data_IF_600503905273
#
_entry.id   IF_600503905273
#
_cell.length_a   1.000
_cell.length_b   1.000
_cell.length_c   1.000
_cell.angle_alpha   90.00
_cell.angle_beta   90.00
_cell.angle_gamma   90.00
#
_symmetry.space_group_name_H-M   'P 1'
#
loop_
_entity.id
_entity.type
_entity.pdbx_description
1 polymer ?
#
# COMPACT_ATOMS: atom_id res chain seq x y z
N UNK A 1 5.57 -24.75 -0.64
CA UNK A 1 7.11 -23.81 -1.49
C UNK A 1 7.09 -22.58 -0.03
N UNK A 2 8.34 -22.25 -0.15
CA UNK A 2 8.50 -20.86 0.98
C UNK A 2 7.75 -19.36 0.16
N UNK A 3 6.62 -18.88 0.76
CA UNK A 3 6.03 -18.33 0.19
C UNK A 3 6.74 -17.03 0.29
N UNK A 4 8.36 -16.67 0.37
CA UNK A 4 8.98 -15.38 -0.09
C UNK A 4 9.19 -15.51 -1.21
N UNK A 5 9.70 -16.53 -1.88
CA UNK A 5 10.08 -16.99 -3.38
C UNK A 5 8.97 -17.33 -4.56
N UNK A 6 7.80 -17.02 -3.96
CA UNK A 6 6.40 -16.92 -4.92
C UNK A 6 6.22 -15.22 -5.17
N UNK A 7 6.89 -14.26 -4.49
CA UNK A 7 7.10 -12.75 -4.84
C UNK A 7 7.61 -12.92 -5.94
N UNK A 8 8.55 -12.78 -6.33
CA UNK A 8 9.23 -12.92 -7.40
C UNK A 8 8.55 -13.10 -8.69
N UNK A 9 7.89 -14.41 -8.91
CA UNK A 9 6.97 -15.30 -9.70
C UNK A 9 5.90 -14.33 -10.15
N UNK A 10 5.01 -13.78 -8.54
CA UNK A 10 3.38 -12.89 -8.53
C UNK A 10 3.91 -11.79 -9.32
N UNK A 11 5.20 -11.00 -9.08
CA UNK A 11 5.55 -9.96 -9.73
C UNK A 11 5.92 -10.13 -11.44
N UNK A 12 7.11 -10.59 -11.70
CA UNK A 12 7.22 -11.32 -13.29
C UNK A 12 5.68 -11.94 -14.01
N UNK A 13 4.63 -12.82 -13.19
CA UNK A 13 3.55 -12.90 -14.07
C UNK A 13 2.69 -11.53 -14.20
N UNK A 14 2.49 -11.05 -12.95
CA UNK A 14 1.36 -9.68 -13.34
C UNK A 14 2.10 -8.48 -14.33
N UNK A 15 3.29 -8.68 -14.29
CA UNK A 15 4.10 -7.95 -15.20
C UNK A 15 3.86 -7.88 -16.69
N UNK A 16 3.90 -9.38 -16.84
CA UNK A 16 4.00 -10.11 -18.19
C UNK A 16 2.24 -9.88 -18.26
N UNK A 17 1.76 -10.08 -17.76
CA UNK A 17 -0.24 -10.14 -18.56
C UNK A 17 -0.23 -8.60 -18.04
N UNK A 18 0.02 -7.64 -17.51
CA UNK A 18 0.01 -6.48 -17.57
C UNK A 18 0.50 -5.31 -18.90
N UNK A 19 1.05 -5.58 -19.71
CA UNK A 19 2.04 -5.43 -20.67
C UNK A 19 1.38 -6.25 -21.92
N UNK A 20 0.62 -6.96 -21.58
CA UNK A 20 0.55 -8.01 -23.07
C UNK A 20 -1.26 -6.92 -22.97
N UNK A 21 -1.80 -7.23 -22.00
CA UNK A 21 -3.05 -6.23 -21.74
C UNK A 21 -3.37 -5.20 -22.71
N UNK A 22 -2.58 -4.33 -21.71
CA UNK A 22 -2.52 -3.34 -22.62
C UNK A 22 -1.77 -2.86 -24.26
N UNK A 23 -0.59 -4.08 -24.60
CA UNK A 23 -0.10 -3.67 -25.62
C UNK A 23 -1.09 -4.19 -26.62
N UNK A 24 -1.64 -5.30 -26.76
CA UNK A 24 -2.72 -6.11 -27.30
C UNK A 24 -4.52 -5.13 -27.76
N UNK A 25 -4.93 -4.62 -26.16
CA UNK A 25 -5.91 -3.62 -26.35
C UNK A 25 -5.41 -2.53 -27.51
N UNK A 26 -4.26 -1.85 -27.12
CA UNK A 26 -4.03 -0.70 -28.03
C UNK A 26 -3.47 -1.22 -29.40
N UNK A 27 -3.14 -2.52 -29.48
CA UNK A 27 -2.74 -2.74 -31.11
C UNK A 27 -4.36 -2.65 -32.37
N UNK A 28 -5.17 -3.67 -31.21
CA UNK A 28 -6.30 -3.93 -31.54
C UNK A 28 -6.90 -2.52 -32.10
N UNK A 29 -6.92 -1.90 -31.37
CA UNK A 29 -7.92 -0.73 -31.08
C UNK A 29 -7.26 0.21 -32.15
N UNK A 30 -5.92 0.05 -32.78
CA UNK A 30 -5.42 0.93 -34.04
C UNK A 30 -4.88 0.50 -35.20
N UNK A 31 -5.34 -0.98 -34.85
CA UNK A 31 -5.86 -1.97 -36.18
C UNK A 31 -7.27 -1.52 -36.76
N UNK A 32 -8.63 -1.61 -36.12
CA UNK A 32 -9.46 -0.77 -35.93
C UNK A 32 -9.94 0.21 -36.61
N UNK A 33 -8.93 1.72 -36.34
CA UNK A 33 -9.06 2.84 -36.50
C UNK A 33 -8.53 2.85 -38.18
N UNK A 34 -7.20 2.58 -38.10
CA UNK A 34 -7.07 2.83 -39.67
C UNK A 34 -6.98 1.53 -41.04
N UNK A 35 -7.76 0.91 -40.12
CA UNK A 35 -7.92 -0.81 -41.61
C UNK A 35 -6.86 -1.54 -41.71
N UNK A 36 -6.74 -1.67 -42.83
CA UNK A 36 -6.22 -2.97 -43.35
C UNK A 36 -4.62 -2.49 -43.76
N UNK A 37 -4.11 -1.65 -42.92
CA UNK A 37 -2.48 -0.91 -42.68
C UNK A 37 -1.87 -2.60 -42.44
N UNK A 38 -0.70 -3.37 -43.26
CA UNK A 38 -0.15 -4.22 -42.83
C UNK A 38 0.61 -4.14 -41.64
N UNK A 39 0.50 -4.77 -41.02
CA UNK A 39 1.57 -4.41 -39.82
C UNK A 39 1.11 -3.39 -38.77
N UNK A 40 0.11 -2.83 -39.03
CA UNK A 40 -0.08 -1.66 -38.11
C UNK A 40 -0.48 -1.73 -36.74
N UNK A 41 -1.24 -3.56 -36.43
CA UNK A 41 -1.39 -4.18 -35.29
C UNK A 41 -0.28 -4.18 -34.81
N UNK A 42 0.88 -5.12 -35.40
CA UNK A 42 2.18 -4.88 -34.61
C UNK A 42 2.88 -4.03 -34.32
N UNK A 43 2.85 -3.17 -35.21
CA UNK A 43 3.61 -1.74 -35.02
C UNK A 43 3.23 -0.70 -33.46
N UNK A 44 1.76 -1.04 -33.01
CA UNK A 44 0.71 -0.22 -32.51
C UNK A 44 1.55 -1.32 -30.90
N UNK A 45 1.44 -2.42 -31.03
CA UNK A 45 1.73 -3.15 -29.79
C UNK A 45 2.72 -3.03 -29.46
N UNK A 46 4.00 -2.90 -30.31
CA UNK A 46 5.40 -3.17 -29.77
C UNK A 46 5.37 -1.44 -29.02
N UNK A 47 4.91 -0.72 -29.89
CA UNK A 47 5.22 1.03 -29.51
C UNK A 47 3.72 0.96 -28.37
N UNK A 48 2.88 0.60 -27.95
CA UNK A 48 2.60 0.51 -26.40
C UNK A 48 3.54 -0.33 -25.37
N UNK A 49 4.11 -1.68 -26.04
CA UNK A 49 4.81 -2.23 -25.19
C UNK A 49 5.87 -1.70 -24.17
N UNK A 50 7.11 -0.95 -25.26
CA UNK A 50 7.86 -0.26 -24.76
C UNK A 50 7.40 0.93 -23.55
N UNK A 51 6.57 1.35 -24.21
CA UNK A 51 6.19 2.53 -23.22
C UNK A 51 5.18 2.35 -21.90
N UNK A 52 4.91 1.17 -22.01
CA UNK A 52 3.64 0.89 -20.87
C UNK A 52 4.45 0.71 -19.75
N UNK A 53 6.05 0.32 -19.99
CA UNK A 53 6.12 -0.89 -18.83
C UNK A 53 6.20 -0.36 -17.15
N UNK A 54 7.07 1.13 -17.43
CA UNK A 54 6.75 1.43 -16.04
C UNK A 54 5.30 1.79 -15.23
N UNK A 55 4.41 1.37 -15.84
CA UNK A 55 2.95 1.47 -15.56
C UNK A 55 2.78 -0.50 -14.99
N UNK A 56 3.16 -0.98 -15.85
CA UNK A 56 3.42 -2.07 -15.76
C UNK A 56 4.28 -2.71 -14.64
N UNK A 57 5.21 -1.97 -13.99
CA UNK A 57 5.77 -1.94 -13.16
C UNK A 57 4.75 -1.93 -11.98
N UNK A 58 4.25 -0.61 -11.91
CA UNK A 58 3.62 -0.29 -10.95
C UNK A 58 2.12 -0.99 -10.21
N UNK A 59 2.04 -1.60 -11.66
CA UNK A 59 0.30 -2.70 -11.10
C UNK A 59 1.14 -4.20 -10.85
N UNK A 60 2.56 -4.37 -11.31
CA UNK A 60 3.00 -5.60 -10.66
C UNK A 60 3.20 -5.97 -9.56
N UNK A 61 3.87 -4.57 -8.67
CA UNK A 61 4.07 -4.13 -6.92
C UNK A 61 2.94 -4.15 -6.19
N UNK A 62 1.71 -3.61 -7.16
CA UNK A 62 0.17 -3.48 -6.16
C UNK A 62 0.12 -5.34 -6.34
N UNK A 63 0.16 -5.92 -7.16
CA UNK A 63 -0.58 -7.53 -7.61
C UNK A 63 0.43 -7.55 -5.96
N UNK A 64 1.89 -8.05 -6.27
CA UNK A 64 2.38 -8.37 -5.02
C UNK A 64 1.92 -7.38 -3.32
N UNK A 65 1.90 -6.54 -3.15
CA UNK A 65 0.92 -5.94 -2.35
C UNK A 65 -0.16 -6.98 -2.20
N UNK A 66 -1.07 -7.37 -2.66
CA UNK A 66 -1.91 -7.90 -2.25
C UNK A 66 -2.09 -9.11 -2.03
N UNK A 67 -0.70 -9.97 -2.79
CA UNK A 67 -0.43 -11.33 -2.48
C UNK A 67 0.43 -11.18 -0.89
N UNK A 68 0.81 -10.31 -0.42
CA UNK A 68 1.56 -10.33 0.69
C UNK A 68 0.74 -10.25 1.91
N UNK A 69 -0.69 -9.52 1.55
CA UNK A 69 -1.87 -9.02 2.82
C UNK A 69 -2.60 -10.38 2.69
N UNK A 70 -2.57 -11.71 2.04
CA UNK A 70 -2.91 -13.02 1.86
C UNK A 70 -2.02 -13.79 2.81
N UNK A 71 -0.62 -13.58 2.21
CA UNK A 71 0.58 -14.79 3.00
C UNK A 71 1.03 -14.48 3.65
N UNK A 72 0.86 -13.55 4.90
CA UNK A 72 1.40 -12.71 5.91
C UNK A 72 2.77 -13.72 6.86
N UNK A 73 3.60 -14.95 5.91
CA UNK A 73 4.52 -15.41 6.46
C UNK A 73 5.95 -14.41 5.84
N UNK A 74 6.91 -14.24 6.72
CA UNK A 74 8.33 -13.50 6.42
C UNK A 74 8.13 -12.80 5.97
N UNK A 75 7.37 -11.20 6.39
CA UNK A 75 7.20 -10.31 5.83
C UNK A 75 8.75 -9.81 5.14
N UNK A 76 9.60 -9.63 6.03
CA UNK A 76 11.29 -9.11 5.60
C UNK A 76 11.76 -9.67 4.61
N UNK A 77 11.62 -10.88 4.63
CA UNK A 77 12.48 -11.94 3.07
C UNK A 77 11.83 -11.39 2.05
N UNK A 78 10.26 -11.37 2.49
CA UNK A 78 9.46 -11.32 0.95
C UNK A 78 9.64 -9.61 0.46
N UNK A 79 9.97 -8.75 1.39
CA UNK A 79 10.07 -7.27 1.14
C UNK A 79 11.70 -7.19 0.02
N UNK A 80 12.55 -7.53 0.68
CA UNK A 80 13.95 -8.04 0.41
C UNK A 80 14.11 -8.25 -1.13
N UNK A 81 13.05 -9.70 -0.88
CA UNK A 81 12.91 -9.56 -2.83
C UNK A 81 12.51 -9.48 -3.70
N UNK A 82 11.57 -8.61 -2.91
CA UNK A 82 10.47 -7.75 -4.36
C UNK A 82 11.51 -6.61 -4.32
N UNK A 83 12.52 -5.97 -3.87
CA UNK A 83 13.58 -4.70 -3.62
C UNK A 83 14.15 -5.29 -4.94
N UNK A 84 14.84 -6.59 -4.63
CA UNK A 84 16.07 -6.85 -5.87
C UNK A 84 15.12 -7.31 -6.97
N UNK A 85 14.32 -8.13 -7.33
CA UNK A 85 13.35 -8.26 -8.50
C UNK A 85 13.35 -6.48 -9.20
N UNK A 86 12.18 -6.23 -8.22
CA UNK A 86 11.92 -4.39 -8.30
C UNK A 86 13.30 -3.44 -9.36
N UNK A 87 14.28 -3.60 -8.63
CA UNK A 87 15.28 -3.03 -9.11
C UNK A 87 16.34 -3.71 -10.31
N UNK A 88 15.96 -4.78 -10.51
CA UNK A 88 16.68 -5.54 -11.41
C UNK A 88 15.53 -5.49 -12.58
N UNK A 89 14.36 -5.17 -12.84
CA UNK A 89 12.96 -4.57 -13.62
C UNK A 89 13.82 -3.45 -14.29
N UNK A 90 13.73 -1.97 -13.30
CA UNK A 90 13.82 -0.87 -13.00
C UNK A 90 15.03 -0.60 -14.09
N UNK A 91 16.31 -1.46 -13.22
CA UNK A 91 17.56 -0.80 -13.72
C UNK A 91 18.21 -1.51 -15.40
N UNK A 92 17.90 -2.63 -15.56
CA UNK A 92 18.44 -3.49 -16.20
C UNK A 92 16.78 -3.33 -17.55
N UNK A 93 16.02 -4.26 -17.24
CA UNK A 93 14.89 -4.52 -18.31
C UNK A 93 14.04 -3.36 -18.96
N UNK A 94 13.79 -2.70 -18.11
CA UNK A 94 13.08 -1.25 -18.45
C UNK A 94 14.06 -0.14 -20.02
N UNK A 95 15.19 -0.56 -19.24
CA UNK A 95 16.16 0.25 -19.69
C UNK A 95 17.05 -0.64 -21.06
N UNK A 96 16.96 -2.06 -21.26
CA UNK A 96 16.98 -2.58 -22.43
C UNK A 96 15.75 -2.65 -23.25
N UNK A 97 14.66 -2.90 -22.81
CA UNK A 97 13.99 -3.07 -24.03
C UNK A 97 13.77 -1.22 -24.51
N UNK A 98 14.24 0.19 -23.75
CA UNK A 98 13.71 1.24 -24.02
C UNK A 98 15.29 1.55 -25.04
N UNK A 99 16.52 0.58 -25.05
CA UNK A 99 17.30 0.80 -25.75
C UNK A 99 16.34 0.64 -27.39
N UNK A 100 15.37 -0.08 -27.60
CA UNK A 100 15.30 -0.30 -28.90
C UNK A 100 13.63 0.14 -29.16
N UNK A 101 13.34 1.46 -28.20
CA UNK A 101 12.47 2.26 -28.26
C UNK A 101 11.94 3.29 -29.74
N UNK A 102 13.27 3.39 -30.07
CA UNK A 102 13.54 3.87 -30.78
C UNK A 102 13.09 3.81 -32.37
N UNK A 103 13.82 3.14 -32.54
CA UNK A 103 13.45 2.08 -33.73
C UNK A 103 12.37 1.62 -34.04
N UNK A 104 11.87 1.14 -32.89
CA UNK A 104 9.89 0.74 -32.85
C UNK A 104 9.27 1.93 -33.06
N UNK A 105 9.44 3.22 -32.69
CA UNK A 105 8.88 4.59 -32.92
C UNK A 105 9.41 5.09 -33.83
N UNK A 106 10.30 4.85 -34.73
CA UNK A 106 10.05 5.12 -35.91
C UNK A 106 9.49 4.54 -37.19
N UNK A 107 8.90 3.17 -36.92
CA UNK A 107 8.92 1.69 -37.85
C UNK A 107 6.74 2.34 -37.25
N UNK A 108 6.91 2.58 -36.38
CA UNK A 108 5.04 3.10 -36.18
C UNK A 108 4.93 4.37 -36.69
N UNK A 109 5.76 5.03 -36.79
CA UNK A 109 5.58 6.35 -37.75
C UNK A 109 5.16 6.08 -38.71
N UNK A 110 6.20 5.50 -39.54
CA UNK A 110 6.43 5.06 -40.82
C UNK A 110 4.93 4.94 -41.65
N UNK A 111 4.62 4.29 -40.72
CA UNK A 111 3.13 3.48 -41.11
C UNK A 111 2.04 4.44 -41.52
N UNK A 112 1.56 4.24 -42.66
CA UNK A 112 0.45 5.15 -43.17
C UNK A 112 -0.67 5.45 -42.50
N UNK A 113 -1.52 6.62 -41.82
CA UNK A 113 -2.31 6.46 -40.82
C UNK A 113 -3.86 7.07 -41.77
N UNK A 114 -4.81 6.24 -42.43
CA UNK A 114 -5.75 6.85 -43.13
C UNK A 114 -6.80 6.49 -42.37
N UNK A 115 -6.95 7.67 -41.58
CA UNK A 115 -8.81 7.03 -41.08
C UNK A 115 -9.55 6.59 -42.09
N UNK A 116 -10.21 5.60 -41.48
CA UNK A 116 -11.63 5.09 -41.95
C UNK A 116 -12.59 6.31 -41.92
N UNK A 117 -13.08 6.93 -43.20
CA UNK A 117 -13.89 7.42 -43.54
C UNK A 117 -15.61 7.23 -43.35
N UNK A 118 -15.60 6.42 -42.29
CA UNK A 118 -17.12 6.02 -41.61
C UNK A 118 -17.48 6.26 -40.05
N UNK A 119 -18.57 7.48 -40.32
CA UNK A 119 -19.12 8.15 -39.35
C UNK A 119 -19.77 7.27 -37.99
N UNK A 120 -20.13 5.97 -38.84
CA UNK A 120 -20.77 5.31 -37.60
C UNK A 120 -19.70 4.03 -36.84
N UNK A 121 -18.93 3.71 -37.88
CA UNK A 121 -17.86 2.79 -37.18
C UNK A 121 -16.86 3.92 -35.86
N UNK A 122 -16.38 5.52 -36.54
CA UNK A 122 -16.32 6.26 -35.72
C UNK A 122 -16.53 6.73 -34.40
N UNK A 123 -17.65 6.86 -34.01
CA UNK A 123 -18.75 6.70 -32.91
C UNK A 123 -18.32 5.45 -32.12
N UNK A 124 -18.27 3.80 -32.49
CA UNK A 124 -17.96 2.88 -31.76
C UNK A 124 -16.68 2.85 -31.50
N UNK A 125 -15.94 2.88 -32.36
CA UNK A 125 -14.20 3.06 -31.94
C UNK A 125 -13.58 4.35 -31.70
N UNK A 126 -14.69 5.02 -30.71
CA UNK A 126 -14.13 6.50 -30.45
C UNK A 126 -14.00 6.04 -28.61
N UNK A 127 -12.51 5.99 -28.15
CA UNK A 127 -11.92 5.79 -27.29
C UNK A 127 -12.67 6.20 -25.88
N UNK A 128 -13.80 5.65 -25.15
CA UNK A 128 -14.88 6.29 -23.44
C UNK A 128 -13.96 7.15 -23.27
N UNK A 129 -14.87 8.40 -22.87
CA UNK A 129 -14.19 9.44 -21.69
C UNK A 129 -12.96 9.14 -20.69
N UNK A 130 -14.02 8.07 -20.40
CA UNK A 130 -13.09 7.90 -19.21
C UNK A 130 -11.27 7.04 -19.47
N UNK A 131 -11.26 6.46 -20.39
CA UNK A 131 -10.20 6.15 -21.13
C UNK A 131 -9.02 7.40 -21.77
N UNK A 132 -9.98 8.14 -22.23
CA UNK A 132 -9.56 8.90 -22.87
C UNK A 132 -8.78 10.25 -21.67
N UNK A 133 -9.44 10.06 -20.41
CA UNK A 133 -9.06 11.43 -19.02
C UNK A 133 -7.88 10.16 -18.64
N UNK A 134 -7.85 8.84 -18.25
CA UNK A 134 -7.16 8.31 -17.75
C UNK A 134 -5.59 8.45 -18.84
N UNK A 135 -5.42 8.29 -19.90
CA UNK A 135 -5.12 8.13 -20.72
C UNK A 135 -4.04 9.78 -21.40
N UNK A 136 -4.89 10.99 -20.67
CA UNK A 136 -4.41 12.18 -21.09
C UNK A 136 -3.38 12.70 -19.44
N UNK A 137 -3.59 11.66 -18.34
CA UNK A 137 -2.72 11.71 -17.33
C UNK A 137 -1.45 11.24 -17.04
N UNK A 138 -1.47 9.56 -18.01
CA UNK A 138 -0.60 8.35 -18.06
C UNK A 138 0.36 8.99 -19.26
N UNK A 139 -0.41 9.31 -20.43
CA UNK A 139 0.74 9.46 -21.34
C UNK A 139 1.76 10.59 -21.05
N UNK A 140 1.71 11.63 -21.15
CA UNK A 140 2.74 12.45 -20.02
C UNK A 140 3.56 12.00 -19.26
N UNK A 141 3.39 11.34 -18.55
CA UNK A 141 4.32 10.22 -17.36
C UNK A 141 4.75 9.34 -17.95
N UNK A 142 4.47 8.39 -18.95
CA UNK A 142 5.51 7.44 -19.30
C UNK A 142 6.46 7.54 -20.58
N UNK A 143 6.05 8.97 -21.50
CA UNK A 143 6.61 9.99 -22.40
C UNK A 143 7.89 10.63 -21.77
N UNK A 144 7.48 11.18 -20.46
CA UNK A 144 8.84 12.07 -19.91
C UNK A 144 9.29 10.78 -19.12
N UNK A 145 9.53 9.57 -18.82
CA UNK A 145 10.31 8.85 -18.65
C UNK A 145 11.14 8.26 -19.40
N UNK A 146 10.84 8.23 -20.59
CA UNK A 146 11.44 7.48 -22.12
C UNK A 146 11.93 8.81 -22.28
N UNK A 147 11.60 9.88 -22.25
CA UNK A 147 12.58 11.19 -22.61
C UNK A 147 13.87 11.35 -21.97
N UNK A 148 14.06 11.30 -20.76
CA UNK A 148 14.61 11.25 -19.73
C UNK A 148 15.89 10.01 -20.08
N UNK A 149 15.60 8.76 -20.39
CA UNK A 149 16.33 7.76 -20.49
C UNK A 149 16.73 8.15 -21.93
N UNK A 150 16.26 8.60 -23.01
CA UNK A 150 17.11 9.41 -24.47
C UNK A 150 18.31 10.20 -24.01
N UNK A 151 17.78 11.29 -22.88
CA UNK A 151 18.45 12.33 -22.29
C UNK A 151 20.29 11.47 -21.63
N UNK A 152 19.85 10.79 -20.93
CA UNK A 152 20.65 9.74 -20.15
C UNK A 152 20.44 8.48 -19.79
N UNK A 153 21.15 7.92 -19.33
CA UNK A 153 20.83 6.63 -18.57
C UNK A 153 20.77 6.93 -17.00
N UNK A 154 21.57 8.11 -16.41
CA UNK A 154 21.58 8.52 -15.11
C UNK A 154 20.87 9.65 -14.92
N UNK A 155 20.09 10.31 -15.96
CA UNK A 155 18.94 11.01 -16.06
C UNK A 155 17.72 10.24 -15.72
N UNK A 156 17.28 9.35 -16.33
CA UNK A 156 16.39 8.39 -16.12
C UNK A 156 16.58 7.53 -15.15
N UNK A 157 17.69 6.75 -14.25
CA UNK A 157 17.62 6.69 -12.95
C UNK A 157 17.31 7.14 -11.76
N UNK A 158 17.59 8.76 -11.84
CA UNK A 158 17.66 9.74 -10.74
C UNK A 158 15.98 9.91 -11.11
N UNK A 159 15.63 10.26 -12.36
CA UNK A 159 13.68 10.76 -12.35
C UNK A 159 12.83 9.37 -11.80
N UNK A 160 13.05 8.18 -12.42
CA UNK A 160 12.41 7.62 -12.91
C UNK A 160 12.49 6.87 -10.74
N UNK A 161 14.04 6.78 -10.59
CA UNK A 161 14.14 6.19 -9.14
C UNK A 161 13.26 7.15 -8.15
N UNK A 162 13.28 8.34 -8.05
CA UNK A 162 12.46 9.21 -7.55
C UNK A 162 11.06 9.08 -7.53
N UNK A 163 10.75 8.74 -8.45
CA UNK A 163 9.56 8.55 -8.44
C UNK A 163 8.58 7.30 -8.01
N UNK A 164 9.35 5.91 -8.26
CA UNK A 164 9.24 4.52 -7.84
C UNK A 164 10.08 4.55 -6.04
N UNK A 165 10.99 5.21 -5.78
CA UNK A 165 11.15 5.57 -4.05
C UNK A 165 9.49 6.29 -3.58
N UNK A 166 8.59 7.19 -3.89
CA UNK A 166 7.63 7.93 -3.96
C UNK A 166 6.49 6.70 -3.73
N UNK A 167 6.31 5.98 -4.92
CA UNK A 167 5.14 4.79 -5.00
C UNK A 167 5.74 3.71 -3.96
N UNK A 168 6.83 3.64 -3.55
CA UNK A 168 7.64 2.85 -2.67
C UNK A 168 6.96 2.94 -1.42
N UNK A 169 7.29 4.63 -0.79
CA UNK A 169 6.81 5.05 0.47
C UNK A 169 5.36 5.06 0.93
N UNK A 170 4.83 5.04 -0.43
CA UNK A 170 3.11 5.14 -0.11
C UNK A 170 2.59 3.16 0.29
N UNK A 171 3.61 2.48 -0.61
CA UNK A 171 3.39 1.09 0.13
C UNK A 171 3.36 0.58 1.53
N UNK A 172 5.06 1.03 1.90
CA UNK A 172 5.60 0.93 3.00
C UNK A 172 4.46 1.68 4.12
N UNK A 173 4.16 2.81 3.83
CA UNK A 173 3.04 3.47 4.48
C UNK A 173 2.00 2.49 4.64
N UNK A 174 1.22 2.05 3.78
CA UNK A 174 0.02 1.01 3.79
C UNK A 174 0.40 -0.35 4.60
N UNK A 175 1.44 -1.03 3.78
CA UNK A 175 1.73 -2.12 4.84
C UNK A 175 1.29 -1.90 6.10
N UNK A 176 2.23 -1.03 6.68
CA UNK A 176 2.28 -0.85 7.82
C UNK A 176 0.79 -0.34 8.95
N UNK A 177 0.30 0.56 8.03
CA UNK A 177 -1.45 0.91 8.65
C UNK A 177 -2.31 -0.03 8.99
N UNK A 178 -1.83 -1.80 8.26
CA UNK A 178 -2.93 -2.65 8.79
C UNK A 178 -4.13 -3.00 8.47
N UNK A 179 -4.84 -1.50 7.91
CA UNK A 179 -6.54 -1.34 7.64
C UNK A 179 -6.25 -2.04 5.83
N UNK A 180 -6.77 -3.21 6.04
CA UNK A 180 -6.29 -4.12 4.78
C UNK A 180 -7.24 -3.34 3.74
N UNK A 181 -8.58 -3.20 4.55
CA UNK A 181 -9.85 -2.65 2.87
C UNK A 181 -9.20 -1.03 2.57
N UNK A 182 -9.25 -0.54 4.01
CA UNK A 182 -9.29 0.90 3.38
C UNK A 182 -7.76 0.86 2.33
N UNK A 183 -6.91 0.39 3.03
CA UNK A 183 -5.33 0.72 1.98
C UNK A 183 -5.71 -0.06 0.59
N UNK A 184 -6.19 -0.90 0.40
CA UNK A 184 -6.73 -1.48 -0.94
C UNK A 184 -6.95 -0.99 -1.73
N UNK A 185 -8.14 0.12 -1.20
CA UNK A 185 -9.16 1.22 -2.52
C UNK A 185 -8.39 2.41 -2.11
N UNK A 186 -7.35 3.09 -1.34
CA UNK A 186 -6.57 3.93 -0.64
C UNK A 186 -5.80 3.97 -1.72
N UNK A 187 -4.52 2.79 -1.99
CA UNK A 187 -3.44 2.84 -3.03
C UNK A 187 -3.56 3.37 -4.51
N UNK A 188 -5.00 2.67 -5.11
CA UNK A 188 -4.83 2.80 -6.36
C UNK A 188 -5.21 4.38 -6.54
N UNK A 189 -5.89 4.75 -5.60
CA UNK A 189 -6.73 6.48 -5.20
C UNK A 189 -5.23 7.52 -4.92
N UNK A 190 -4.67 7.21 -4.18
CA UNK A 190 -2.69 7.79 -4.35
C UNK A 190 -2.22 7.76 -5.07
N UNK A 191 -2.38 6.65 -5.96
CA UNK A 191 -1.09 6.47 -7.53
C UNK A 191 -1.82 7.51 -8.34
N UNK A 192 -3.36 7.61 -8.67
CA UNK A 192 -4.53 8.55 -9.32
C UNK A 192 -3.94 9.81 -9.08
N UNK A 193 -3.84 10.10 -8.01
CA UNK A 193 -3.29 11.38 -7.38
C UNK A 193 -1.95 12.01 -7.57
N UNK A 194 -1.04 11.15 -7.70
CA UNK A 194 0.25 11.54 -7.55
C UNK A 194 0.68 11.46 -9.28
N UNK A 195 0.05 10.91 -9.74
CA UNK A 195 0.01 10.68 -11.45
C UNK A 195 -0.43 12.20 -12.17
N UNK A 196 -1.77 12.88 -11.14
CA UNK A 196 -2.50 14.07 -11.74
C UNK A 196 -1.53 15.01 -11.00
N UNK A 197 -0.89 15.05 -10.05
CA UNK A 197 -0.30 15.80 -9.52
C UNK A 197 1.10 16.33 -10.63
N UNK A 198 1.45 14.96 -11.14
CA UNK A 198 2.38 14.67 -12.10
C UNK A 198 1.93 16.02 -13.19
N UNK A 199 0.90 15.66 -13.51
CA UNK A 199 0.58 16.61 -14.65
C UNK A 199 0.75 18.01 -14.57
N UNK A 200 0.53 18.48 -12.69
CA UNK A 200 0.48 19.88 -12.82
C UNK A 200 1.98 20.19 -12.63
N UNK A 201 2.91 19.70 -11.92
CA UNK A 201 4.09 19.50 -11.82
C UNK A 201 5.09 20.09 -13.03
N UNK A 202 4.98 19.14 -13.89
CA UNK A 202 4.81 19.41 -15.41
C UNK A 202 4.77 20.49 -16.17
N UNK A 203 3.96 21.59 -15.76
CA UNK A 203 3.77 22.81 -15.82
C UNK A 203 4.88 23.66 -15.86
N UNK A 204 5.17 24.37 -17.16
CA UNK A 204 5.92 25.79 -16.72
C UNK A 204 6.28 27.00 -15.56
N UNK A 205 4.41 27.06 -15.54
CA UNK A 205 4.19 27.74 -14.52
C UNK A 205 4.78 27.48 -13.17
N UNK A 206 4.45 26.28 -12.89
CA UNK A 206 5.09 25.60 -11.73
C UNK A 206 6.10 25.55 -11.24
N UNK A 207 6.88 25.59 -12.21
CA UNK A 207 8.95 24.90 -12.50
C UNK A 207 9.18 26.38 -12.24
N UNK A 208 8.59 27.91 -12.40
CA UNK A 208 8.39 29.28 -12.36
C UNK A 208 8.74 29.58 -11.41
N UNK A 209 7.19 29.32 -10.74
CA UNK A 209 6.85 29.49 -9.15
C UNK A 209 8.23 28.80 -7.93
N UNK A 210 8.41 28.11 -8.67
CA UNK A 210 9.58 27.07 -7.50
C UNK A 210 10.44 27.77 -7.54
N UNK A 211 10.91 28.13 -8.73
CA UNK A 211 12.35 28.85 -9.00
C UNK A 211 12.47 30.34 -8.35
N UNK A 212 11.36 30.93 -8.11
CA UNK A 212 10.90 32.43 -7.42
C UNK A 212 11.35 32.19 -6.03
N UNK A 213 10.73 30.83 -5.34
CA UNK A 213 10.55 30.59 -3.85
C UNK A 213 11.76 30.40 -3.44
N UNK A 214 12.58 29.36 -4.60
CA UNK A 214 14.12 29.32 -3.87
C UNK A 214 15.08 30.40 -3.66
N UNK A 215 15.98 30.07 -3.11
CA UNK A 215 17.24 31.33 -2.67
C UNK A 215 18.78 30.89 -3.52
N UNK A 216 18.59 30.07 -4.51
CA UNK A 216 19.85 29.11 -5.04
C UNK A 216 18.79 28.83 -6.38
N UNK A 217 19.72 29.15 -7.18
CA UNK A 217 19.24 28.31 -8.71
C UNK A 217 19.75 26.98 -8.82
N UNK A 218 18.84 25.95 -9.18
CA UNK A 218 19.37 24.37 -9.37
C UNK A 218 18.81 24.44 -10.99
N UNK A 219 18.99 23.24 -11.40
CA UNK A 219 19.09 23.08 -12.79
C UNK A 219 17.39 22.47 -13.16
N UNK A 220 16.80 22.82 -13.63
CA UNK A 220 15.13 22.43 -13.53
C UNK A 220 15.21 21.27 -13.61
N UNK A 221 15.97 20.27 -14.37
CA UNK A 221 16.20 18.72 -14.15
C UNK A 221 15.86 18.37 -13.07
N UNK A 222 16.40 18.81 -12.14
CA UNK A 222 16.54 18.33 -10.31
C UNK A 222 15.30 18.58 -9.50
N UNK A 223 14.40 19.40 -10.20
CA UNK A 223 13.12 20.17 -9.40
C UNK A 223 11.98 19.12 -9.26
N UNK A 224 11.77 18.12 -10.21
CA UNK A 224 11.03 17.00 -10.58
C UNK A 224 11.45 16.20 -9.42
N UNK A 225 13.00 15.84 -9.41
CA UNK A 225 13.13 14.56 -8.80
C UNK A 225 13.43 14.46 -7.49
N UNK A 226 13.79 15.88 -6.72
CA UNK A 226 13.78 16.77 -5.58
C UNK A 226 12.26 16.59 -4.89
N UNK A 227 11.21 16.90 -5.38
CA UNK A 227 9.96 16.87 -5.70
C UNK A 227 9.45 15.79 -5.01
N UNK A 228 9.69 14.77 -5.79
CA UNK A 228 9.15 13.40 -5.34
C UNK A 228 9.88 13.03 -4.19
N UNK A 229 11.40 13.05 -4.10
CA UNK A 229 12.02 12.32 -2.93
C UNK A 229 11.37 13.05 -1.54
N UNK A 230 11.69 14.55 -1.77
CA UNK A 230 10.72 15.23 -0.64
C UNK A 230 9.53 14.68 -0.18
N UNK A 231 8.54 14.20 -0.81
CA UNK A 231 7.03 13.86 -0.99
C UNK A 231 7.10 12.73 -0.04
N UNK A 232 8.09 11.52 -0.74
CA UNK A 232 8.58 10.42 -0.38
C UNK A 232 9.08 10.30 1.26
N UNK A 233 10.07 11.12 1.47
CA UNK A 233 10.59 11.35 2.87
C UNK A 233 9.27 11.79 4.15
N UNK A 234 8.59 12.79 3.41
CA UNK A 234 7.15 13.01 4.61
C UNK A 234 6.42 11.32 4.97
N UNK A 235 6.42 10.62 3.74
CA UNK A 235 5.27 9.28 4.24
C UNK A 235 6.44 8.50 4.66
N UNK A 236 8.01 9.10 4.69
CA UNK A 236 8.59 7.84 5.50
C UNK A 236 8.83 8.16 7.00
N UNK A 237 9.24 9.64 6.93
CA UNK A 237 9.00 10.12 8.37
C UNK A 237 7.55 9.58 9.32
N UNK A 238 6.32 9.94 8.91
CA UNK A 238 4.97 9.91 9.06
C UNK A 238 5.09 8.50 9.37
N UNK A 239 5.49 7.44 8.61
CA UNK A 239 5.67 6.01 9.15
C UNK A 239 5.94 5.46 10.07
N UNK A 240 7.59 6.23 10.02
CA UNK A 240 8.54 5.96 11.21
C UNK A 240 7.75 6.30 12.76
N UNK A 241 7.24 7.55 12.77
CA UNK A 241 6.08 7.99 13.59
C UNK A 241 5.95 7.04 14.09
N UNK A 242 4.63 6.71 13.01
CA UNK A 242 3.49 5.69 13.44
C UNK A 242 4.13 4.29 14.29
N UNK A 243 4.98 4.03 13.17
CA UNK A 243 5.68 2.97 14.26
C UNK A 243 6.25 2.74 15.52
N UNK A 244 6.83 3.80 15.77
CA UNK A 244 7.39 4.15 17.31
C UNK A 244 5.95 4.39 17.99
N UNK A 245 4.78 5.39 17.82
CA UNK A 245 3.92 5.32 18.84
C UNK A 245 3.20 3.71 18.79
N UNK A 246 2.95 2.66 17.48
CA UNK A 246 3.07 1.06 18.08
C UNK A 246 3.90 0.50 18.97
N UNK A 247 5.00 0.75 18.61
CA UNK A 247 5.80 0.25 19.72
C UNK A 247 5.82 0.81 21.09
N UNK A 248 5.96 2.01 21.22
CA UNK A 248 5.76 1.95 22.64
C UNK A 248 4.23 2.34 23.17
N UNK A 249 3.42 2.12 22.42
CA UNK A 249 1.85 1.27 23.01
C UNK A 249 2.24 -0.09 23.82
N UNK A 250 3.23 -0.91 22.91
CA UNK A 250 3.28 -2.12 23.05
C UNK A 250 4.47 -2.91 23.98
N UNK A 251 5.31 -1.83 24.52
CA UNK A 251 5.92 -1.98 25.50
C UNK A 251 5.19 -2.24 26.94
N UNK A 252 5.69 -3.44 27.85
CA UNK A 252 4.27 -3.84 28.96
C UNK A 252 5.18 -2.50 29.68
N UNK A 253 3.80 -2.19 30.19
CA UNK A 253 3.73 -1.61 31.35
C UNK A 253 4.56 -2.22 32.70
N UNK A 254 6.05 -0.87 32.86
CA UNK A 254 6.84 -1.40 33.75
C UNK A 254 5.76 -2.35 35.07
N UNK A 255 6.12 -3.40 35.21
CA UNK A 255 5.45 -4.58 36.22
C UNK A 255 5.92 -3.85 37.31
N UNK A 256 4.81 -3.06 37.66
CA UNK A 256 4.95 -2.43 39.46
C UNK A 256 5.39 -3.79 40.09
N UNK A 257 6.47 -4.04 40.43
CA UNK A 257 7.28 -4.76 41.64
C UNK A 257 6.39 -4.37 42.86
N UNK A 258 5.98 -5.78 42.70
CA UNK A 258 4.62 -6.59 43.94
C UNK A 258 6.18 -6.31 45.15
N UNK A 259 6.01 -5.15 46.02
CA UNK A 259 6.96 -5.40 47.23
C UNK A 259 6.69 -6.22 47.80
N UNK A 260 7.53 -7.76 47.55
CA UNK A 260 7.10 -9.00 48.22
C UNK A 260 7.52 -8.60 50.21
N UNK A 261 6.04 -8.13 50.81
CA UNK A 261 6.10 -8.00 52.23
C UNK A 261 7.24 -9.55 52.53
N UNK A 262 8.74 -9.30 53.02
CA UNK A 262 9.36 -10.07 53.44
C UNK A 262 8.42 -10.40 54.86
N UNK A 263 8.15 -11.35 55.19
CA UNK A 263 7.61 -11.92 56.57
C UNK A 263 8.71 -12.38 57.13
N UNK A 264 9.06 -11.57 58.28
CA UNK A 264 10.05 -11.67 59.26
C UNK A 264 10.06 -12.98 59.96
N UNK A 265 10.96 -13.65 60.18
CA UNK A 265 11.00 -15.31 60.81
C UNK A 265 10.19 -14.58 62.56
N UNK A 266 8.90 -15.49 62.47
CA UNK A 266 8.36 -14.99 64.53
C UNK A 266 9.88 -15.48 65.58
N UNK A 267 10.51 -15.12 65.90
CA UNK A 267 11.22 -15.22 67.18
C UNK A 267 10.99 -16.39 67.61
N UNK A 268 11.23 -17.35 68.06
CA UNK A 268 10.29 -18.83 69.00
C UNK A 268 10.88 -18.11 70.38
N UNK A 269 9.81 -17.68 71.29
CA UNK A 269 9.78 -17.47 72.42
C UNK A 269 10.30 -18.53 73.30
N UNK A 270 11.23 -18.59 74.14
CA UNK A 270 11.44 -19.70 74.95
C UNK A 270 10.50 -20.23 75.66
N UNK A 271 10.11 -21.66 76.10
CA UNK A 271 9.56 -22.19 76.77
C UNK A 271 9.55 -21.80 77.81
N UNK A 272 8.19 -21.51 79.11
CA UNK A 272 8.44 -21.61 80.18
C UNK A 272 8.34 -23.17 80.78
N UNK A 273 8.61 -23.52 82.11
CA UNK A 273 8.99 -24.85 82.94
C UNK A 273 7.33 -24.65 83.36
N UNK A 274 6.91 -26.43 82.69
CA UNK A 274 5.51 -26.77 83.12
C UNK A 274 5.48 -26.95 84.65
N UNK A 275 4.75 -26.09 85.62
CA UNK A 275 4.43 -26.36 86.95
C UNK A 275 3.15 -27.13 86.98
N UNK A 276 2.89 -28.41 87.37
CA UNK A 276 1.50 -29.27 86.97
C UNK A 276 0.55 -28.95 88.03
N UNK A 277 -0.59 -28.95 87.67
CA UNK A 277 -1.54 -28.79 89.05
C UNK A 277 -2.74 -29.02 88.01
N UNK A 278 -4.60 -28.88 88.82
CA UNK A 278 -4.83 -30.37 88.16
C UNK A 278 -6.25 -30.31 87.72
N UNK A 279 -6.75 -31.42 87.18
CA UNK A 279 -8.14 -31.15 85.74
C UNK A 279 -9.23 -30.32 86.82
N UNK A 280 -9.98 -29.55 85.87
CA UNK A 280 -11.59 -29.49 85.90
C UNK A 280 -12.30 -30.10 85.14
N UNK A 281 -13.40 -30.61 85.37
CA UNK A 281 -14.65 -31.25 84.55
C UNK A 281 -15.12 -29.93 83.88
N UNK A 282 -15.84 -31.29 82.65
CA UNK A 282 -16.86 -30.35 81.51
C UNK A 282 -18.36 -30.84 81.91
N UNK A 283 -19.13 -29.62 81.56
CA UNK A 283 -20.50 -29.72 81.03
C UNK A 283 -20.77 -29.80 79.44
N UNK A 284 -21.08 -30.31 78.52
CA UNK A 284 -22.33 -30.90 78.57
C UNK A 284 -23.32 -29.66 77.92
N UNK A 285 -23.51 -30.09 76.72
CA UNK A 285 -24.91 -29.77 75.58
C UNK A 285 -25.92 -28.95 75.97
N UNK A 286 -26.58 -28.33 74.87
CA UNK A 286 -28.09 -28.17 74.83
C UNK A 286 -28.51 -26.94 74.32
N UNK A 287 -29.62 -26.56 73.72
CA UNK A 287 -30.71 -26.89 72.72
C UNK A 287 -31.09 -26.62 71.87
N UNK A 288 -31.19 -26.59 70.42
CA UNK A 288 -31.90 -26.06 69.27
C UNK A 288 -33.42 -25.52 69.46
N UNK A 289 -33.44 -24.38 69.14
CA UNK A 289 -35.27 -23.85 68.82
C UNK A 289 -35.23 -23.41 67.35
N UNK A 290 -36.00 -23.94 66.56
CA UNK A 290 -36.13 -23.13 64.99
C UNK A 290 -37.30 -22.62 65.13
N UNK A 291 -37.50 -21.02 64.80
CA UNK A 291 -39.32 -20.47 64.29
C UNK A 291 -38.81 -20.39 62.41
N UNK A 292 -40.15 -20.67 61.90
CA UNK A 292 -39.92 -20.60 60.77
C UNK A 292 -41.37 -19.55 60.73
N UNK A 293 -42.18 -19.15 59.33
CA UNK A 293 -43.36 -18.62 59.07
C UNK A 293 -43.39 -17.35 58.42
N UNK A 294 -43.74 -16.72 57.66
CA UNK A 294 -43.73 -16.96 55.80
C UNK A 294 -44.45 -16.31 55.04
N UNK A 295 -44.07 -16.29 53.94
CA UNK A 295 -44.75 -15.53 52.82
C UNK A 295 -45.68 -14.47 52.53
N UNK A 296 -45.05 -13.76 51.39
CA UNK A 296 -46.57 -13.36 50.29
C UNK A 296 -45.56 -12.26 49.53
N UNK A 297 -46.16 -13.37 48.19
CA UNK A 297 -45.72 -12.08 46.73
C UNK A 297 -47.29 -12.08 46.11
N UNK A 298 -47.50 -10.87 45.08
CA UNK A 298 -48.97 -11.18 44.35
C UNK A 298 -48.67 -11.00 43.22
N UNK A 299 -48.64 -12.07 42.14
CA UNK A 299 -48.86 -11.93 40.60
C UNK A 299 -50.26 -11.06 40.47
N UNK A 300 -49.87 -9.91 39.95
CA UNK A 300 -51.03 -10.12 38.70
C UNK A 300 -50.88 -8.96 37.50
N UNK A 301 -51.60 -9.77 36.28
CA UNK A 301 -50.94 -9.04 35.18
C UNK A 301 -51.40 -7.89 34.45
N UNK A 302 -50.93 -7.40 33.71
CA UNK A 302 -51.04 -5.99 32.84
C UNK A 302 -50.30 -5.83 31.51
N UNK A 303 -50.28 -5.99 30.19
CA UNK A 303 -49.89 -6.09 29.41
C UNK A 303 -50.08 -3.93 29.10
N UNK A 304 -48.82 -4.06 27.99
CA UNK A 304 -48.92 -3.07 26.75
C UNK A 304 -47.86 -2.18 26.75
N UNK A 305 -48.11 -2.92 25.10
CA UNK A 305 -47.80 -1.91 24.04
C UNK A 305 -46.18 -1.41 23.61
N UNK A 306 -45.75 -1.70 22.59
CA UNK A 306 -44.17 -1.03 21.73
C UNK A 306 -45.01 0.59 21.76
N UNK A 307 -43.86 1.71 21.93
CA UNK A 307 -43.75 2.76 21.41
C UNK A 307 -42.57 3.29 20.95
N UNK A 308 -42.43 3.55 19.77
CA UNK A 308 -41.25 3.97 19.12
C UNK A 308 -40.77 5.38 19.97
N UNK A 309 -38.90 5.43 20.04
CA UNK A 309 -38.61 7.32 20.56
C UNK A 309 -37.16 7.36 19.54
N UNK A 310 -37.45 8.05 18.21
CA UNK A 310 -36.57 8.23 17.86
C UNK A 310 -35.62 9.95 18.43
N UNK A 311 -34.91 10.43 18.41
CA UNK A 311 -34.22 11.20 18.78
C UNK A 311 -32.77 11.16 18.40
#
# INVERSE_FOLDING_TARGET
MKNWLLVPLVFISNFVLAVLAFSISVGIWQSLMYGDVSGIFFSAFLHCLYLILPIACIISIFSVYVFMMRHSEHYGLSFLTLIITFALFFALIIPLVYSQGEKINQAFNSKEKVLIDDKHLETFIEQPAFVQAVGSIVRPFVHDIYGQYKASYTSYLIFSGSIFLLIFSLWVFTTITEWKIVNFTFLPLLLILILYAYSYIRTEDFILSIEDILPFTIPRFWIRPILFCLSALVFFIYTSILLLVRRAKKMPKKQKIKRQKIKAPKVKKPKAPKIKMPKSVKPKKGDKINEEFDTFIPDSLGDFSEGDIDA
#
